data_IF_973832874836
#
_entry.id   IF_973832874836
#
_cell.length_a   1.000
_cell.length_b   1.000
_cell.length_c   1.000
_cell.angle_alpha   90.00
_cell.angle_beta   90.00
_cell.angle_gamma   90.00
#
_symmetry.space_group_name_H-M   'P 1'
#
loop_
_entity.id
_entity.type
_entity.pdbx_description
1 polymer ?
#
# COMPACT_ATOMS: atom_id res chain seq x y z
N UNK A 1 24.58 -6.77 -34.52
CA UNK A 1 23.30 -7.06 -34.42
C UNK A 1 23.08 -8.80 -33.06
N UNK A 2 23.81 -9.26 -33.50
CA UNK A 2 23.91 -11.00 -32.59
C UNK A 2 24.39 -10.52 -30.92
N UNK A 3 25.33 -9.63 -30.90
CA UNK A 3 26.18 -8.82 -29.72
C UNK A 3 24.82 -8.11 -28.82
N UNK A 4 24.49 -7.02 -29.54
CA UNK A 4 22.89 -6.27 -29.72
C UNK A 4 22.01 -7.25 -27.93
N UNK A 5 21.69 -8.11 -29.45
CA UNK A 5 20.74 -8.71 -28.59
C UNK A 5 20.82 -9.72 -27.22
N UNK A 6 21.90 -10.13 -27.10
CA UNK A 6 22.29 -10.26 -26.06
C UNK A 6 22.67 -9.65 -24.86
N UNK A 7 23.42 -8.50 -24.82
CA UNK A 7 22.97 -7.44 -24.44
C UNK A 7 21.71 -7.14 -23.34
N UNK A 8 20.93 -6.91 -24.61
CA UNK A 8 19.77 -6.61 -24.44
C UNK A 8 18.58 -7.50 -23.29
N UNK A 9 19.10 -9.11 -24.03
CA UNK A 9 18.61 -10.36 -23.12
C UNK A 9 18.92 -9.99 -21.65
N UNK A 10 20.73 -9.77 -21.13
CA UNK A 10 21.20 -9.46 -20.05
C UNK A 10 20.29 -8.22 -19.35
N UNK A 11 19.99 -7.56 -19.85
CA UNK A 11 19.52 -6.37 -19.21
C UNK A 11 18.12 -6.50 -18.43
N UNK A 12 17.52 -7.62 -19.02
CA UNK A 12 15.85 -7.58 -18.67
C UNK A 12 16.08 -8.97 -17.51
N UNK A 13 16.66 -9.37 -17.65
CA UNK A 13 17.18 -10.73 -16.53
C UNK A 13 17.80 -10.04 -15.46
N UNK A 14 17.93 -8.68 -14.94
CA UNK A 14 18.15 -7.72 -13.91
C UNK A 14 17.29 -6.99 -13.44
N UNK A 15 16.30 -7.19 -13.74
CA UNK A 15 15.01 -6.49 -12.72
C UNK A 15 14.70 -7.06 -11.67
N UNK A 16 15.12 -6.21 -10.08
CA UNK A 16 14.62 -6.57 -9.28
C UNK A 16 13.13 -6.96 -9.31
N UNK A 17 12.65 -7.60 -8.18
CA UNK A 17 11.56 -7.72 -8.02
C UNK A 17 11.13 -6.93 -7.45
N UNK A 18 10.54 -5.80 -7.32
CA UNK A 18 9.31 -4.92 -6.56
C UNK A 18 8.85 -5.31 -5.74
N UNK A 19 8.77 -5.92 -4.18
CA UNK A 19 6.85 -6.71 -3.80
C UNK A 19 6.87 -5.01 -3.17
N UNK A 20 5.43 -4.75 -3.23
CA UNK A 20 4.50 -3.52 -2.73
C UNK A 20 3.80 -4.10 -1.62
N UNK A 21 4.41 -4.40 -0.53
CA UNK A 21 4.56 -4.95 0.78
C UNK A 21 4.01 -3.44 1.43
N UNK A 22 2.47 -3.38 1.78
CA UNK A 22 2.22 -2.96 2.79
C UNK A 22 1.45 -3.20 4.49
N UNK A 23 2.11 -2.97 5.26
CA UNK A 23 2.19 -3.39 6.58
C UNK A 23 1.04 -2.55 7.60
N UNK A 24 0.39 -3.33 7.75
CA UNK A 24 -0.76 -2.14 9.56
C UNK A 24 0.07 -2.88 11.16
N UNK A 25 -0.65 -2.32 11.49
CA UNK A 25 -0.45 -2.68 13.51
C UNK A 25 -1.00 -3.75 13.12
N UNK A 26 -1.07 -4.40 14.04
CA UNK A 26 -1.64 -5.55 14.80
C UNK A 26 -3.23 -5.79 14.99
N UNK A 27 -3.49 -4.54 15.07
CA UNK A 27 -4.83 -4.13 15.69
C UNK A 27 -5.55 -4.48 14.46
N UNK A 28 -5.06 -4.16 13.18
CA UNK A 28 -6.02 -5.00 12.08
C UNK A 28 -5.42 -5.90 12.07
N UNK A 29 -6.54 -6.94 11.57
CA UNK A 29 -6.81 -8.24 11.46
C UNK A 29 -8.36 -9.24 10.98
N UNK A 30 -7.94 -10.12 11.13
CA UNK A 30 -9.58 -11.00 11.50
C UNK A 30 -10.48 -10.76 12.05
N UNK A 31 -11.52 -10.49 11.97
CA UNK A 31 -12.66 -10.52 12.64
C UNK A 31 -12.99 -9.12 13.46
N UNK A 32 -11.86 -7.76 13.50
CA UNK A 32 -11.88 -6.47 14.20
C UNK A 32 -13.17 -6.21 13.86
N UNK A 33 -13.34 -4.77 14.51
CA UNK A 33 -14.17 -4.14 14.39
C UNK A 33 -13.93 -2.68 14.46
N UNK A 34 -14.75 -2.66 13.55
CA UNK A 34 -14.86 -0.31 13.71
C UNK A 34 -15.76 0.50 14.10
N UNK A 35 -15.62 1.28 15.02
CA UNK A 35 -16.62 1.88 15.55
C UNK A 35 -17.67 3.06 14.69
N UNK A 36 -18.95 2.20 15.02
CA UNK A 36 -19.84 2.54 13.94
C UNK A 36 -20.39 4.65 14.22
N UNK A 37 -20.78 5.33 13.21
CA UNK A 37 -21.24 6.46 13.74
C UNK A 37 -20.01 7.48 13.95
N UNK A 38 -18.73 7.10 13.92
CA UNK A 38 -17.58 8.24 13.51
C UNK A 38 -16.11 8.26 12.73
N UNK A 39 -15.86 9.16 12.84
CA UNK A 39 -14.44 8.97 11.89
C UNK A 39 -13.45 8.01 12.36
N UNK A 40 -13.29 6.70 11.45
CA UNK A 40 -12.08 5.84 12.17
C UNK A 40 -10.92 6.01 11.17
N UNK A 41 -9.65 6.06 11.31
CA UNK A 41 -8.16 6.36 11.54
C UNK A 41 -7.69 4.69 11.26
N UNK A 42 -7.71 4.67 9.73
CA UNK A 42 -6.69 3.54 9.40
C UNK A 42 -4.90 4.31 9.01
N UNK A 43 -4.34 3.41 9.62
CA UNK A 43 -2.87 3.31 9.19
C UNK A 43 -1.42 2.14 8.98
N UNK A 44 -0.67 2.90 8.71
CA UNK A 44 0.29 1.93 8.80
C UNK A 44 2.22 2.36 8.07
N UNK A 45 2.33 1.33 7.29
CA UNK A 45 3.69 1.57 7.05
C UNK A 45 3.67 0.83 5.46
N UNK A 46 4.60 1.48 4.74
CA UNK A 46 4.48 1.15 3.25
C UNK A 46 6.06 1.66 2.66
N UNK A 47 6.38 1.72 1.49
CA UNK A 47 7.72 2.14 0.79
C UNK A 47 7.69 3.89 0.55
N UNK A 48 8.12 4.30 1.23
CA UNK A 48 8.40 6.13 0.70
C UNK A 48 7.62 6.46 -0.45
N UNK A 49 6.58 6.91 -0.42
CA UNK A 49 6.06 7.66 -1.75
C UNK A 49 5.03 6.70 -2.66
N UNK A 50 4.57 5.12 -1.68
CA UNK A 50 3.63 4.13 -2.14
C UNK A 50 2.27 4.75 -2.18
N UNK A 51 1.27 4.55 -2.99
CA UNK A 51 -0.03 4.77 -2.89
C UNK A 51 -0.77 3.81 -2.13
N UNK A 52 -1.34 4.10 -0.92
CA UNK A 52 -1.99 3.31 -0.44
C UNK A 52 -3.49 3.69 -0.46
N UNK A 53 -4.09 2.17 -0.45
CA UNK A 53 -5.68 2.12 -0.92
C UNK A 53 -6.05 1.60 0.19
N UNK A 54 -7.40 2.22 1.03
CA UNK A 54 -8.17 1.65 1.25
C UNK A 54 -9.59 1.26 1.29
N UNK A 55 -10.05 0.36 0.99
CA UNK A 55 -11.54 -0.07 0.62
C UNK A 55 -11.98 -1.07 1.99
N UNK A 56 -13.32 0.08 2.02
CA UNK A 56 -14.12 -0.30 3.22
C UNK A 56 -15.62 -0.39 3.15
N UNK A 57 -16.37 -0.95 3.31
CA UNK A 57 -18.09 -0.66 2.80
C UNK A 57 -17.85 -0.22 1.51
N UNK A 58 -18.83 0.88 1.79
CA UNK A 58 -19.01 1.60 0.34
C UNK A 58 -18.04 2.75 -0.09
N UNK A 59 -16.83 2.77 0.83
CA UNK A 59 -16.05 3.79 0.40
C UNK A 59 -14.61 3.38 0.61
N UNK A 60 -13.54 4.03 -0.46
CA UNK A 60 -12.27 3.73 -0.85
C UNK A 60 -11.67 5.02 -0.96
N UNK A 61 -10.88 5.11 -0.29
CA UNK A 61 -9.60 6.26 -0.20
C UNK A 61 -8.54 5.89 -0.31
N UNK A 62 -7.48 7.01 -0.58
CA UNK A 62 -6.41 6.61 -0.72
C UNK A 62 -5.03 7.65 -0.35
N UNK A 63 -4.23 7.08 0.49
CA UNK A 63 -2.97 7.98 0.73
C UNK A 63 -1.59 7.62 -0.01
N UNK A 64 -0.67 8.81 0.40
CA UNK A 64 0.98 8.21 -0.22
C UNK A 64 1.67 8.26 1.31
N UNK A 65 2.17 7.40 1.71
CA UNK A 65 3.46 7.20 2.28
C UNK A 65 4.49 8.42 2.49
N UNK A 66 4.79 8.71 3.39
CA UNK A 66 5.69 9.83 4.16
C UNK A 66 7.10 9.26 3.39
N UNK A 67 8.27 10.35 4.08
CA UNK A 67 9.64 9.87 3.58
C UNK A 67 10.10 8.76 4.72
N UNK A 68 9.16 8.59 5.57
CA UNK A 68 9.75 7.51 6.92
C UNK A 68 8.61 6.14 6.67
N UNK A 69 7.91 6.58 5.36
CA UNK A 69 7.22 5.30 5.01
C UNK A 69 5.33 4.94 6.16
N UNK A 70 5.55 6.10 6.24
CA UNK A 70 3.93 6.14 7.25
C UNK A 70 3.03 6.81 6.24
N UNK A 71 1.99 6.38 6.48
CA UNK A 71 0.63 6.52 5.64
C UNK A 71 -0.37 6.40 6.96
N UNK A 72 -1.94 7.11 6.42
CA UNK A 72 -2.92 7.17 7.16
C UNK A 72 -4.29 8.02 6.48
N UNK A 73 -5.32 7.39 6.90
CA UNK A 73 -6.55 7.72 6.37
C UNK A 73 -7.56 7.60 7.38
N UNK A 74 -8.27 8.85 7.50
CA UNK A 74 -9.56 8.58 7.90
C UNK A 74 -10.78 8.55 7.36
N UNK A 75 -11.20 7.19 7.30
CA UNK A 75 -12.94 6.64 7.10
C UNK A 75 -14.02 7.35 7.69
N UNK A 76 -14.93 7.52 6.75
CA UNK A 76 -15.88 8.33 7.19
C UNK A 76 -16.79 7.36 8.23
N UNK A 77 -17.53 8.22 8.90
CA UNK A 77 -18.95 7.18 9.55
C UNK A 77 -19.04 6.25 8.59
N UNK A 78 -19.49 4.70 9.42
CA UNK A 78 -19.97 3.63 8.81
C UNK A 78 -21.11 3.09 9.39
N UNK A 79 -22.66 3.41 8.95
CA UNK A 79 -23.88 2.97 9.85
C UNK A 79 -23.81 2.06 10.97
#
# INVERSE_FOLDING_TARGET
MRNLSIVAFLLILCCPSLKAEVKLPAIFGDHMVLQREQTNPVWGWAEPGEMVKVQIHHQTHSAVADEKGRWSIKLRPIP
#
